data_IF_568349845797
#
_entry.id   IF_568349845797
#
_cell.length_a   1.000
_cell.length_b   1.000
_cell.length_c   1.000
_cell.angle_alpha   90.00
_cell.angle_beta   90.00
_cell.angle_gamma   90.00
#
_symmetry.space_group_name_H-M   'P 1'
#
loop_
_entity.id
_entity.type
_entity.pdbx_description
1 polymer ?
#
# COMPACT_ATOMS: atom_id res chain seq x y z
N UNK A 1 3.21 -13.07 5.56
CA UNK A 1 2.64 -11.59 6.15
C UNK A 1 1.24 -11.61 6.66
N UNK A 2 1.53 -11.36 8.09
CA UNK A 2 0.71 -11.90 9.18
C UNK A 2 -0.95 -11.14 8.93
N UNK A 3 -2.00 -12.06 8.98
CA UNK A 3 -3.36 -12.18 8.73
C UNK A 3 -3.47 -10.47 9.06
N UNK A 4 -3.00 -10.11 10.53
CA UNK A 4 -2.92 -9.08 11.01
C UNK A 4 -2.81 -7.71 10.27
N UNK A 5 -1.48 -7.64 9.79
CA UNK A 5 -1.32 -6.39 8.93
C UNK A 5 -2.24 -6.13 7.56
N UNK A 6 -2.73 -7.00 7.04
CA UNK A 6 -3.91 -6.61 5.77
C UNK A 6 -5.16 -6.49 6.81
N UNK A 7 -5.76 -6.67 8.11
CA UNK A 7 -6.43 -6.27 8.51
C UNK A 7 -6.45 -5.08 9.39
N UNK A 8 -5.58 -4.23 9.42
CA UNK A 8 -4.37 -3.33 10.17
C UNK A 8 -5.28 -2.42 8.59
N UNK A 9 -4.51 -2.53 8.24
CA UNK A 9 -4.94 -1.54 6.01
C UNK A 9 -6.22 -1.45 5.96
N UNK A 10 -7.11 -2.75 6.25
CA UNK A 10 -8.33 -2.60 5.32
C UNK A 10 -9.08 -1.93 6.63
N UNK A 11 -8.67 -1.95 8.01
CA UNK A 11 -9.13 -0.80 9.20
C UNK A 11 -9.23 0.36 8.55
N UNK A 12 -7.46 1.16 8.09
CA UNK A 12 -7.76 2.12 7.64
C UNK A 12 -8.28 2.47 6.32
N UNK A 13 -8.48 1.71 5.22
CA UNK A 13 -8.73 2.25 4.70
C UNK A 13 -10.03 2.43 4.12
N UNK A 14 -11.25 1.49 4.86
CA UNK A 14 -12.87 1.58 5.82
C UNK A 14 -12.93 3.07 6.40
N UNK A 15 -11.72 3.58 7.18
CA UNK A 15 -12.05 4.85 8.15
C UNK A 15 -11.86 6.23 7.16
N UNK A 16 -10.93 6.07 5.75
CA UNK A 16 -10.41 6.38 4.88
C UNK A 16 -11.86 6.81 4.23
N UNK A 17 -12.93 5.90 3.76
CA UNK A 17 -14.28 5.66 3.26
C UNK A 17 -15.02 6.50 3.81
N UNK A 18 -15.01 6.24 5.12
CA UNK A 18 -15.85 7.09 6.53
C UNK A 18 -16.00 8.50 5.91
N UNK A 19 -14.49 8.91 5.64
CA UNK A 19 -14.08 10.26 5.96
C UNK A 19 -14.67 10.50 4.86
N UNK A 20 -14.40 10.40 3.60
CA UNK A 20 -15.25 10.63 1.81
C UNK A 20 -16.57 10.72 2.37
N UNK A 21 -17.26 9.67 2.76
CA UNK A 21 -18.67 9.77 3.21
C UNK A 21 -19.17 10.91 3.94
N UNK A 22 -18.26 11.46 4.91
CA UNK A 22 -18.62 12.98 5.82
C UNK A 22 -18.65 13.38 5.17
N UNK A 23 -17.54 13.76 4.22
CA UNK A 23 -17.07 14.60 3.34
C UNK A 23 -18.61 15.00 2.38
N UNK A 24 -18.90 14.08 1.48
CA UNK A 24 -19.86 14.21 0.53
C UNK A 24 -21.33 14.86 1.39
N UNK A 25 -21.40 14.00 2.66
CA UNK A 25 -22.65 14.41 2.78
C UNK A 25 -22.79 15.73 3.29
N UNK A 26 -21.23 16.89 3.57
CA UNK A 26 -22.13 18.27 3.23
C UNK A 26 -21.71 18.61 2.34
N UNK A 27 -22.30 18.03 1.44
CA UNK A 27 -22.80 18.69 -0.49
C UNK A 27 -23.70 20.15 -0.33
N UNK A 28 -23.13 20.90 -0.73
CA UNK A 28 -23.91 22.41 -1.58
C UNK A 28 -23.61 22.77 -2.38
N UNK A 29 -24.26 23.87 -2.70
CA UNK A 29 -24.44 23.66 -4.28
C UNK A 29 -24.21 25.29 -4.36
N UNK A 30 -23.88 26.11 -5.49
CA UNK A 30 -23.48 27.47 -5.72
C UNK A 30 -24.05 27.66 -7.52
N UNK A 31 -24.69 28.86 -7.82
CA UNK A 31 -24.85 29.07 -8.95
C UNK A 31 -24.03 30.68 -9.21
N UNK A 32 -23.83 29.87 -10.63
CA UNK A 32 -23.91 31.52 -11.52
C UNK A 32 -24.39 31.92 -12.69
N UNK A 33 -24.00 32.92 -13.41
CA UNK A 33 -25.52 33.13 -14.24
C UNK A 33 -25.18 32.14 -15.24
N UNK A 34 -24.34 30.83 -15.65
CA UNK A 34 -24.78 29.76 -16.31
C UNK A 34 -24.53 28.55 -16.20
N UNK A 35 -23.99 28.33 -15.18
CA UNK A 35 -23.66 26.95 -14.26
C UNK A 35 -24.04 26.94 -12.65
N UNK A 36 -24.37 25.34 -12.96
CA UNK A 36 -23.94 25.02 -11.11
C UNK A 36 -23.17 24.15 -10.40
N UNK A 37 -22.56 24.52 -9.38
CA UNK A 37 -21.70 23.63 -8.99
C UNK A 37 -21.38 22.89 -7.54
N UNK A 38 -21.72 21.91 -7.62
CA UNK A 38 -21.74 21.33 -5.94
C UNK A 38 -20.15 20.97 -5.63
N UNK A 39 -20.80 21.96 -4.32
CA UNK A 39 -19.01 21.63 -3.39
C UNK A 39 -19.56 20.93 -1.84
N UNK A 40 -18.32 20.31 -1.26
CA UNK A 40 -18.23 20.30 -0.13
C UNK A 40 -17.82 21.01 0.89
N UNK A 41 -18.16 21.30 2.01
CA UNK A 41 -17.10 21.43 3.55
C UNK A 41 -15.58 21.30 3.14
N UNK A 42 -15.10 22.38 3.29
CA UNK A 42 -14.07 22.55 2.89
C UNK A 42 -12.79 21.64 4.13
N UNK A 43 -13.54 21.74 5.72
CA UNK A 43 -12.62 20.70 6.57
C UNK A 43 -13.05 19.91 6.27
N UNK A 44 -14.02 19.17 6.01
CA UNK A 44 -14.22 17.69 5.61
C UNK A 44 -13.19 16.91 4.47
N UNK A 45 -13.71 18.00 3.55
CA UNK A 45 -12.51 17.63 2.41
C UNK A 45 -11.11 17.63 2.76
N UNK A 46 -10.27 18.71 3.35
CA UNK A 46 -8.99 18.38 3.93
C UNK A 46 -8.58 16.90 5.02
N UNK A 47 -9.56 16.77 5.46
CA UNK A 47 -9.76 15.41 6.86
C UNK A 47 -9.45 14.90 5.91
N UNK A 48 -10.20 14.12 4.82
CA UNK A 48 -10.31 13.44 3.68
C UNK A 48 -9.11 13.01 3.00
N UNK A 49 -8.75 14.43 2.28
CA UNK A 49 -7.78 14.12 1.11
C UNK A 49 -6.39 14.23 2.00
N UNK A 50 -5.95 14.59 2.88
CA UNK A 50 -4.48 14.96 3.70
C UNK A 50 -4.29 13.17 4.37
N UNK A 51 -5.42 12.67 5.04
CA UNK A 51 -5.26 11.88 5.52
C UNK A 51 -5.46 10.44 4.55
N UNK A 52 -6.04 10.70 3.27
CA UNK A 52 -5.42 9.45 2.26
C UNK A 52 -4.43 9.61 1.44
N UNK A 53 -4.18 10.79 0.63
CA UNK A 53 -2.76 11.06 0.57
C UNK A 53 -1.44 10.56 1.17
N UNK A 54 -1.46 10.69 2.62
CA UNK A 54 -0.87 10.19 3.62
C UNK A 54 -0.67 8.56 3.66
N UNK A 55 -1.50 7.94 3.86
CA UNK A 55 -2.01 6.59 3.60
C UNK A 55 -1.22 6.33 2.06
N UNK A 56 -1.92 6.69 1.32
CA UNK A 56 -1.35 6.39 -0.35
C UNK A 56 0.31 6.41 -0.05
N UNK A 57 0.71 7.41 0.16
CA UNK A 57 2.49 7.04 0.44
C UNK A 57 2.81 6.51 1.52
N UNK A 58 2.32 6.09 2.29
CA UNK A 58 3.17 5.69 3.47
C UNK A 58 3.11 3.98 2.77
N UNK A 59 1.95 3.35 2.44
CA UNK A 59 1.89 2.47 1.69
C UNK A 59 2.27 1.83 0.28
N UNK A 60 2.63 2.94 -0.44
CA UNK A 60 2.97 2.51 -2.18
C UNK A 60 4.22 3.36 -2.34
N UNK A 61 4.07 4.44 -1.53
CA UNK A 61 5.56 5.50 -1.67
C UNK A 61 4.96 6.56 -2.57
N UNK A 62 6.08 7.64 -3.18
CA UNK A 62 6.29 8.54 -4.04
C UNK A 62 6.24 8.56 -5.07
N UNK A 63 6.61 7.39 -5.80
CA UNK A 63 6.21 7.13 -7.29
C UNK A 63 4.90 6.02 -7.81
N UNK A 64 3.96 6.22 -6.85
CA UNK A 64 2.71 5.13 -6.98
C UNK A 64 2.14 5.84 -7.89
N UNK A 65 1.28 4.73 -8.94
CA UNK A 65 -0.13 5.60 -9.96
C UNK A 65 -0.49 6.10 -9.09
N UNK A 66 -1.43 5.37 -7.82
CA UNK A 66 -2.09 5.41 -6.65
C UNK A 66 -2.08 7.29 -6.08
N UNK A 67 -0.52 7.49 -5.85
CA UNK A 67 -0.81 8.72 -5.25
C UNK A 67 -0.94 9.67 -6.56
N UNK A 68 -0.01 9.37 -7.27
CA UNK A 68 -0.06 10.64 -8.65
C UNK A 68 -1.30 11.05 -9.00
N UNK A 69 -2.23 9.20 -9.19
CA UNK A 69 -3.85 10.08 -9.62
C UNK A 69 -4.59 10.81 -8.76
N UNK A 70 -4.20 10.15 -7.21
CA UNK A 70 -5.12 11.02 -6.00
C UNK A 70 -4.64 12.38 -6.35
N UNK A 71 -3.34 12.90 -5.84
CA UNK A 71 -2.83 14.23 -5.97
C UNK A 71 -3.60 15.05 -7.69
N UNK A 72 -3.57 14.14 -8.37
CA UNK A 72 -4.39 15.02 -9.61
C UNK A 72 -5.48 15.14 -9.83
N UNK A 73 -6.26 14.32 -9.54
CA UNK A 73 -8.00 14.07 -9.01
C UNK A 73 -8.97 15.18 -8.34
N UNK A 74 -7.87 15.46 -6.92
CA UNK A 74 -8.35 15.45 -5.78
C UNK A 74 -7.67 17.10 -5.29
N UNK A 75 -7.81 18.10 -6.16
CA UNK A 75 -7.16 19.49 -6.16
C UNK A 75 -8.18 20.74 -4.90
N UNK A 76 -9.55 20.45 -5.34
CA UNK A 76 -10.60 21.04 -4.68
C UNK A 76 -11.51 20.30 -3.96
N UNK A 77 -12.50 20.87 -3.03
CA UNK A 77 -13.19 20.72 -2.85
C UNK A 77 -14.71 20.43 -3.81
N UNK A 78 -14.66 20.19 -4.49
CA UNK A 78 -15.77 19.96 -5.62
C UNK A 78 -15.82 18.37 -5.27
N UNK A 79 -17.49 18.72 -5.33
CA UNK A 79 -17.55 16.86 -5.03
C UNK A 79 -17.78 16.20 -5.96
N UNK A 80 -17.47 16.18 -7.18
CA UNK A 80 -17.03 14.87 -8.03
C UNK A 80 -15.76 14.52 -7.44
N UNK A 81 -14.65 15.61 -6.74
CA UNK A 81 -13.21 15.03 -6.60
C UNK A 81 -13.27 14.51 -5.32
N UNK A 82 -14.25 14.57 -4.47
CA UNK A 82 -14.23 13.78 -3.68
C UNK A 82 -14.56 12.27 -3.91
N UNK A 83 -15.65 12.37 -4.90
CA UNK A 83 -16.13 11.11 -5.51
C UNK A 83 -14.80 9.96 -6.29
N UNK A 84 -14.05 10.87 -7.03
CA UNK A 84 -12.89 10.21 -7.56
C UNK A 84 -12.12 9.99 -6.70
N UNK A 85 -11.68 10.35 -5.38
CA UNK A 85 -10.71 9.99 -4.34
C UNK A 85 -11.68 8.49 -3.60
N UNK A 86 -12.83 8.89 -3.27
CA UNK A 86 -13.66 7.66 -3.12
C UNK A 86 -13.41 6.44 -3.75
N UNK A 87 -13.50 6.63 -5.62
CA UNK A 87 -13.26 5.54 -6.05
C UNK A 87 -11.82 5.12 -5.89
N UNK A 88 -10.63 5.83 -6.04
CA UNK A 88 -9.51 5.41 -5.70
C UNK A 88 -9.29 4.83 -4.52
N UNK A 89 -9.83 5.07 -3.24
CA UNK A 89 -9.68 4.35 -1.97
C UNK A 89 -10.20 3.01 -1.92
N UNK A 90 -11.50 2.99 -2.92
CA UNK A 90 -11.82 1.90 -2.77
C UNK A 90 -11.19 0.35 -3.68
N UNK A 91 -10.14 1.39 -4.99
CA UNK A 91 -9.18 0.91 -5.73
C UNK A 91 -8.44 -0.07 -4.63
N UNK A 92 -7.85 0.26 -3.87
CA UNK A 92 -6.60 0.30 -3.09
C UNK A 92 -7.82 -0.77 -2.42
N UNK A 93 -8.40 -0.57 -1.26
CA UNK A 93 -9.31 -1.83 -0.61
C UNK A 93 -9.33 -2.99 -1.59
N UNK A 94 -10.14 -3.24 -2.77
CA UNK A 94 -9.63 -4.64 -3.68
C UNK A 94 -8.45 -4.96 -3.70
N UNK A 95 -7.76 -4.31 -3.49
CA UNK A 95 -6.34 -5.29 -4.56
C UNK A 95 -6.13 -5.43 -3.05
N UNK A 96 -5.89 -4.82 -1.74
CA UNK A 96 -5.58 -5.39 -0.19
C UNK A 96 -6.56 -6.70 -0.12
N UNK A 97 -7.70 -6.91 -0.40
CA UNK A 97 -8.53 -8.09 0.00
C UNK A 97 -8.21 -8.76 -0.64
N UNK A 98 -7.84 -8.70 -2.02
CA UNK A 98 -7.74 -9.93 -3.38
C UNK A 98 -6.25 -9.84 -3.00
N UNK A 99 -4.94 -9.60 -1.62
CA UNK A 99 -3.86 -9.89 -1.27
C UNK A 99 -2.96 -9.54 -2.54
N UNK A 100 -2.95 -8.49 -2.99
CA UNK A 100 -2.05 -8.06 -4.15
C UNK A 100 -1.28 -7.37 -3.38
N UNK A 101 -0.96 -6.92 -2.44
CA UNK A 101 0.46 -6.73 -2.01
C UNK A 101 1.17 -7.55 -1.24
N UNK A 102 0.38 -8.56 -0.95
CA UNK A 102 1.15 -9.81 -0.59
C UNK A 102 1.89 -10.30 -1.77
N UNK A 103 1.20 -10.63 -2.92
CA UNK A 103 2.16 -11.44 -3.87
C UNK A 103 2.98 -10.16 -4.30
N UNK A 104 3.06 -8.49 -4.74
CA UNK A 104 4.22 -8.07 -5.00
C UNK A 104 5.01 -8.16 -4.01
N UNK A 105 5.21 -8.17 -2.86
CA UNK A 105 6.11 -8.40 -1.58
C UNK A 105 6.84 -10.11 -1.28
N UNK A 106 5.81 -11.26 -2.29
CA UNK A 106 6.65 -12.16 -3.19
C UNK A 106 7.51 -12.15 -3.97
N UNK A 107 7.03 -11.49 -4.98
CA UNK A 107 7.79 -11.10 -6.14
C UNK A 107 8.87 -10.38 -5.65
N UNK A 108 9.12 -9.38 -5.07
CA UNK A 108 10.19 -8.81 -4.58
C UNK A 108 11.23 -9.42 -3.93
N UNK A 109 10.80 -10.50 -2.80
CA UNK A 109 11.48 -11.10 -2.20
C UNK A 109 12.35 -12.15 -2.76
N UNK A 110 11.49 -12.47 -4.03
CA UNK A 110 12.22 -13.88 -5.06
C UNK A 110 13.09 -13.14 -5.67
N UNK A 111 13.02 -11.99 -6.00
CA UNK A 111 14.38 -10.96 -6.52
C UNK A 111 15.71 -10.59 -6.13
N UNK A 112 15.46 -9.88 -4.53
CA UNK A 112 16.54 -10.01 -3.53
C UNK A 112 16.77 -11.50 -2.88
N UNK A 113 15.95 -12.61 -3.34
CA UNK A 113 16.95 -14.10 -2.96
C UNK A 113 17.48 -14.47 -4.03
N UNK A 114 17.24 -13.85 -5.11
CA UNK A 114 17.92 -14.26 -6.46
C UNK A 114 19.32 -13.51 -6.49
N UNK A 115 19.35 -12.38 -6.00
CA UNK A 115 20.31 -11.57 -5.72
C UNK A 115 21.41 -12.00 -4.66
N UNK A 116 21.18 -12.42 -3.84
CA UNK A 116 21.72 -13.32 -2.43
C UNK A 116 22.63 -14.59 -3.26
N UNK A 117 21.49 -15.17 -4.17
CA UNK A 117 22.22 -16.57 -4.78
C UNK A 117 23.57 -16.29 -5.45
N UNK A 118 22.93 -14.97 -6.74
CA UNK A 118 24.45 -14.91 -7.31
C UNK A 118 25.11 -14.28 -6.51
N UNK A 119 25.49 -13.66 -5.61
CA UNK A 119 26.70 -13.18 -4.42
C UNK A 119 26.86 -14.23 -3.54
N UNK A 120 26.29 -15.58 -3.94
CA UNK A 120 26.70 -16.49 -3.17
C UNK A 120 27.53 -17.44 -3.63
N UNK A 121 27.30 -17.23 -5.09
CA UNK A 121 27.97 -18.43 -5.94
C UNK A 121 29.18 -17.16 -6.44
N UNK A 122 28.91 -16.31 -6.18
CA UNK A 122 30.58 -15.38 -7.01
C UNK A 122 31.38 -15.66 -6.09
N UNK A 123 31.06 -15.65 -4.61
CA UNK A 123 32.03 -15.91 -3.81
C UNK A 123 32.51 -17.06 -3.36
N UNK A 124 31.75 -18.03 -4.19
CA UNK A 124 32.28 -19.29 -3.81
C UNK A 124 33.11 -20.14 -4.92
N UNK A 125 32.81 -19.21 -6.37
CA UNK A 125 33.77 -18.95 -7.13
C UNK A 125 35.19 -18.28 -7.38
N UNK A 126 35.46 -17.13 -6.28
CA UNK A 126 36.73 -17.34 -5.84
C UNK A 126 36.92 -17.22 -4.84
N UNK A 127 36.77 -18.86 -4.86
CA UNK A 127 37.00 -19.58 -3.17
C UNK A 127 36.67 -18.77 -1.50
N UNK A 128 35.94 -17.81 -1.39
CA UNK A 128 35.29 -17.85 -0.34
C UNK A 128 34.34 -18.21 0.46
N UNK A 129 34.49 -19.65 0.44
CA UNK A 129 33.86 -20.31 1.04
C UNK A 129 32.86 -20.11 2.20
N UNK A 130 33.65 -19.68 3.46
CA UNK A 130 32.75 -19.69 4.43
C UNK A 130 31.61 -18.38 4.38
N UNK A 131 32.56 -17.32 3.53
CA UNK A 131 31.19 -16.21 3.15
C UNK A 131 30.15 -16.77 2.18
N UNK A 132 30.01 -16.93 1.14
CA UNK A 132 29.77 -17.83 0.21
C UNK A 132 28.20 -19.12 1.22
N UNK A 133 28.78 -19.76 2.17
CA UNK A 133 28.16 -20.58 2.92
C UNK A 133 27.07 -19.55 3.86
N UNK A 134 27.80 -19.16 4.52
CA UNK A 134 27.36 -18.48 5.49
C UNK A 134 25.68 -17.47 4.90
N UNK A 135 25.84 -16.37 3.99
CA UNK A 135 25.33 -16.10 3.11
C UNK A 135 23.85 -16.72 2.14
N UNK A 136 23.83 -17.88 1.74
CA UNK A 136 23.08 -18.56 1.07
C UNK A 136 22.31 -19.46 2.07
N UNK A 137 23.13 -19.67 3.40
CA UNK A 137 22.62 -20.88 4.79
C UNK A 137 21.16 -19.39 5.32
N UNK A 138 21.66 -17.94 5.31
CA UNK A 138 20.94 -16.62 5.93
C UNK A 138 20.10 -16.41 5.13
N UNK A 139 20.10 -16.65 4.08
CA UNK A 139 18.78 -16.35 2.83
C UNK A 139 18.04 -17.05 2.89
N UNK A 140 18.46 -18.69 2.63
CA UNK A 140 17.80 -19.81 3.23
C UNK A 140 16.45 -19.72 4.32
N UNK A 141 17.73 -19.87 5.32
CA UNK A 141 16.83 -20.01 6.54
C UNK A 141 15.87 -18.69 6.40
N UNK A 142 15.57 -17.28 6.10
CA UNK A 142 15.14 -16.38 6.08
C UNK A 142 13.82 -16.71 5.19
N UNK A 143 14.10 -17.39 4.00
CA UNK A 143 13.27 -18.01 3.38
C UNK A 143 12.29 -18.73 3.74
N UNK A 144 12.55 -20.38 4.60
CA UNK A 144 11.79 -21.25 5.18
C UNK A 144 11.03 -20.40 6.56
N UNK A 145 11.73 -19.21 7.39
CA UNK A 145 11.08 -18.60 7.92
C UNK A 145 9.64 -18.16 7.84
N UNK A 146 10.13 -17.38 6.82
CA UNK A 146 8.96 -16.43 5.98
C UNK A 146 7.98 -17.70 5.29
N UNK A 147 8.12 -18.70 4.64
CA UNK A 147 7.22 -20.01 4.42
C UNK A 147 6.57 -20.17 5.41
N UNK A 148 7.18 -20.84 6.65
CA UNK A 148 6.25 -20.86 7.99
C UNK A 148 5.23 -20.24 8.62
N UNK A 149 5.81 -18.75 9.06
CA UNK A 149 4.96 -17.74 8.69
C UNK A 149 3.46 -17.74 7.93
N UNK A 150 4.16 -17.83 7.11
CA UNK A 150 2.91 -17.93 5.70
C UNK A 150 1.69 -18.65 6.21
N UNK A 151 2.73 -20.05 6.34
CA UNK A 151 1.55 -21.24 6.62
C UNK A 151 0.80 -21.37 7.96
N UNK A 152 1.34 -20.20 8.75
CA UNK A 152 0.82 -20.57 10.00
C UNK A 152 1.58 -21.45 11.29
N UNK A 153 2.48 -21.97 10.89
CA UNK A 153 3.40 -22.58 11.29
C UNK A 153 4.67 -22.08 12.30
N UNK A 154 4.39 -22.77 13.47
CA UNK A 154 5.26 -22.05 14.68
C UNK A 154 6.67 -21.77 14.30
N UNK A 155 7.48 -20.86 14.80
CA UNK A 155 8.73 -20.76 14.57
C UNK A 155 9.37 -20.57 15.70
N UNK A 156 10.39 -21.11 16.28
CA UNK A 156 11.02 -21.03 17.75
C UNK A 156 11.95 -20.16 17.36
N UNK A 157 12.12 -18.89 18.20
CA UNK A 157 13.46 -17.74 17.98
C UNK A 157 14.25 -18.73 19.03
N UNK A 158 15.42 -18.51 18.33
CA UNK A 158 16.71 -18.84 18.47
C UNK A 158 17.47 -17.37 19.72
#
# INVERSE_FOLDING_TARGET
MSKKINNVLIERVNHLIELANKSLATKFTTEDSFHWYDWVSHESFYEFQTASQSFILNVYGENSPYLSQFKQSIVNNKYEQVLAGKGIINSIKTEIENGWLGTLKGLMSSEIFSDFLEMSQHLLEENYKDPAAVMIGSALEEHLRQLSLKHGIPINEM
#
